data_IF_145446239092
#
_entry.id   IF_145446239092
#
_cell.length_a   1.000
_cell.length_b   1.000
_cell.length_c   1.000
_cell.angle_alpha   90.00
_cell.angle_beta   90.00
_cell.angle_gamma   90.00
#
_symmetry.space_group_name_H-M   'P 1'
#
loop_
_entity.id
_entity.type
_entity.pdbx_description
1 polymer ?
#
# COMPACT_ATOMS: atom_id res chain seq x y z
N UNK A 1 19.00 -1.16 -21.88
CA UNK A 1 18.13 0.30 -21.44
C UNK A 1 16.88 0.07 -21.88
N UNK A 2 16.34 -0.97 -21.37
CA UNK A 2 14.84 -1.37 -21.69
C UNK A 2 13.97 -0.87 -21.19
N UNK A 3 13.09 0.15 -21.96
CA UNK A 3 11.94 1.03 -21.11
C UNK A 3 11.10 0.00 -20.41
N UNK A 4 10.31 0.15 -19.59
CA UNK A 4 9.70 -0.45 -18.36
C UNK A 4 8.22 0.01 -19.41
N UNK A 5 7.76 -0.90 -20.21
CA UNK A 5 6.00 0.22 -20.96
C UNK A 5 5.37 0.84 -19.94
N UNK A 6 4.45 1.64 -20.73
CA UNK A 6 3.98 2.64 -19.43
C UNK A 6 2.97 1.58 -18.58
N UNK A 7 2.77 2.48 -17.36
CA UNK A 7 2.98 1.39 -16.52
C UNK A 7 1.05 1.31 -16.69
N UNK A 8 0.45 0.64 -16.47
CA UNK A 8 -0.84 0.19 -16.44
C UNK A 8 -1.74 0.65 -15.28
N UNK A 9 -2.77 2.17 -15.76
CA UNK A 9 -3.30 2.54 -15.07
C UNK A 9 -4.36 1.86 -15.10
N UNK A 10 -4.58 0.22 -15.21
CA UNK A 10 -5.58 -0.49 -14.45
C UNK A 10 -5.61 -0.79 -13.09
N UNK A 11 -7.36 -0.76 -13.07
CA UNK A 11 -7.12 -1.34 -11.59
C UNK A 11 -7.00 -2.73 -11.30
N UNK A 12 -6.24 -2.83 -10.44
CA UNK A 12 -5.14 -4.25 -10.18
C UNK A 12 -6.15 -5.46 -9.61
N UNK A 13 -7.37 -4.74 -9.89
CA UNK A 13 -8.20 -5.79 -9.42
C UNK A 13 -9.36 -6.33 -10.14
N UNK A 14 -9.40 -5.33 -11.60
CA UNK A 14 -10.03 -5.93 -12.82
C UNK A 14 -10.09 -7.09 -13.50
N UNK A 15 -8.83 -7.73 -13.71
CA UNK A 15 -8.59 -8.89 -14.16
C UNK A 15 -8.82 -9.88 -12.80
N UNK A 16 -9.30 -9.85 -11.72
CA UNK A 16 -9.35 -11.04 -10.64
C UNK A 16 -10.67 -11.61 -10.98
N UNK A 17 -11.50 -11.48 -12.37
CA UNK A 17 -12.81 -12.27 -12.62
C UNK A 17 -12.68 -13.63 -12.98
N UNK A 18 -11.83 -14.23 -13.64
CA UNK A 18 -11.23 -15.48 -14.19
C UNK A 18 -10.56 -16.67 -13.24
N UNK A 19 -10.25 -15.89 -12.46
CA UNK A 19 -8.99 -17.16 -11.14
C UNK A 19 -9.40 -17.57 -10.12
N UNK A 20 -9.25 -18.95 -10.39
CA UNK A 20 -10.03 -20.04 -9.17
C UNK A 20 -9.21 -19.57 -8.18
N UNK A 21 -10.25 -19.37 -6.89
CA UNK A 21 -9.53 -19.46 -5.43
C UNK A 21 -8.26 -20.59 -5.36
N UNK A 22 -7.35 -20.49 -5.11
CA UNK A 22 -5.95 -21.90 -4.86
C UNK A 22 -4.98 -20.99 -3.85
N UNK A 23 -4.65 -21.97 -2.99
CA UNK A 23 -3.48 -21.65 -1.89
C UNK A 23 -2.45 -22.35 -2.63
N UNK A 24 -1.63 -21.70 -2.62
CA UNK A 24 0.03 -22.25 -3.85
C UNK A 24 1.17 -21.61 -2.56
N UNK A 25 2.19 -22.83 -2.09
CA UNK A 25 3.48 -22.55 -1.15
C UNK A 25 4.42 -21.53 -1.91
N UNK A 26 4.80 -20.98 -1.52
CA UNK A 26 6.07 -19.92 -1.83
C UNK A 26 7.31 -19.73 -1.19
N UNK A 27 7.28 -20.34 -0.11
CA UNK A 27 8.17 -20.62 0.54
C UNK A 27 8.09 -21.14 2.49
N UNK A 28 9.40 -21.96 2.99
CA UNK A 28 8.23 -22.35 4.31
C UNK A 28 8.36 -21.22 5.25
N UNK A 29 6.84 -21.46 5.64
CA UNK A 29 6.23 -19.86 6.46
C UNK A 29 5.42 -18.89 5.46
N UNK A 30 5.55 -19.31 3.94
CA UNK A 30 5.21 -18.39 2.89
C UNK A 30 3.88 -19.06 1.85
N UNK A 31 2.62 -18.64 1.60
CA UNK A 31 1.80 -19.00 1.01
C UNK A 31 1.38 -17.64 0.14
N UNK A 32 0.98 -17.77 -1.14
CA UNK A 32 0.09 -17.22 -1.92
C UNK A 32 -1.76 -17.68 -2.06
N UNK A 33 -2.30 -17.19 -1.49
CA UNK A 33 -4.04 -16.95 -1.51
C UNK A 33 -4.62 -15.88 -2.56
N UNK A 34 -4.82 -17.04 -3.63
CA UNK A 34 -5.36 -16.51 -4.80
C UNK A 34 -6.61 -15.76 -5.10
N UNK A 35 -7.21 -14.85 -5.42
CA UNK A 35 -8.40 -14.19 -5.16
C UNK A 35 -9.37 -14.45 -3.67
N UNK A 36 -8.39 -14.75 -2.48
CA UNK A 36 -8.81 -14.89 -1.13
C UNK A 36 -9.48 -13.58 -0.93
N UNK A 37 -8.83 -12.38 -0.86
CA UNK A 37 -9.74 -11.15 -0.85
C UNK A 37 -10.55 -10.17 -1.39
N UNK A 38 -10.96 -11.14 -2.66
CA UNK A 38 -11.82 -10.89 -3.96
C UNK A 38 -13.13 -10.34 -3.29
N UNK A 39 -13.64 -11.17 -2.56
CA UNK A 39 -15.34 -10.59 -1.84
C UNK A 39 -15.23 -9.44 -1.36
N UNK A 40 -14.03 -9.09 -0.10
CA UNK A 40 -13.97 -7.65 0.32
C UNK A 40 -13.55 -6.87 -0.88
N UNK A 41 -12.91 -6.80 -1.54
CA UNK A 41 -12.22 -5.79 -2.41
C UNK A 41 -13.21 -4.13 -2.58
N UNK A 42 -14.61 -4.55 -3.27
CA UNK A 42 -15.07 -3.31 -3.03
C UNK A 42 -14.98 -2.11 -1.79
N UNK A 43 -15.92 -2.84 -0.52
CA UNK A 43 -15.24 -2.55 0.58
C UNK A 43 -14.01 -1.84 1.40
N UNK A 44 -13.12 -2.50 1.08
CA UNK A 44 -11.75 -2.06 1.06
C UNK A 44 -11.09 -1.35 0.32
N UNK A 45 -11.56 -1.19 -0.82
CA UNK A 45 -11.43 0.04 -1.67
C UNK A 45 -12.65 1.49 -1.18
N UNK A 46 -13.22 1.16 -0.35
CA UNK A 46 -13.89 2.39 -0.16
C UNK A 46 -13.69 3.05 0.93
N UNK A 47 -12.91 2.02 1.89
CA UNK A 47 -12.36 2.19 3.44
C UNK A 47 -10.55 3.04 3.30
N UNK A 48 -10.12 2.21 1.85
CA UNK A 48 -9.08 3.19 1.51
C UNK A 48 -8.64 4.75 0.99
N UNK A 49 -10.04 4.86 0.27
CA UNK A 49 -10.54 6.30 0.04
C UNK A 49 -10.82 6.90 1.31
N UNK A 50 -11.20 6.86 2.49
CA UNK A 50 -11.73 7.02 3.29
C UNK A 50 -10.09 7.74 4.48
N UNK A 51 -9.47 6.65 4.28
CA UNK A 51 -8.23 6.68 5.05
C UNK A 51 -7.33 7.53 3.83
N UNK A 52 -7.43 7.77 2.51
CA UNK A 52 -6.34 8.27 1.88
C UNK A 52 -6.93 10.01 1.94
N UNK A 53 -8.82 10.03 2.45
CA UNK A 53 -8.58 11.77 2.61
C UNK A 53 -8.68 12.23 3.88
N UNK A 54 -7.87 11.48 4.79
CA UNK A 54 -7.85 12.29 6.31
C UNK A 54 -6.18 12.07 6.23
N UNK A 55 -5.45 11.28 6.02
CA UNK A 55 -4.27 10.67 5.94
C UNK A 55 -3.71 11.03 4.30
N UNK A 56 -3.76 12.09 3.22
CA UNK A 56 -3.13 11.73 2.09
C UNK A 56 -2.18 10.75 1.67
N UNK A 57 -2.11 10.25 0.08
CA UNK A 57 -1.45 9.65 -0.30
C UNK A 57 -0.39 10.83 -0.52
N UNK A 58 1.28 10.16 -0.40
CA UNK A 58 2.12 10.96 -0.66
C UNK A 58 3.36 10.23 -1.16
N UNK A 59 4.77 10.55 -1.83
CA UNK A 59 6.13 9.99 -2.10
C UNK A 59 7.00 10.45 -1.25
N UNK A 60 7.08 9.28 -0.26
CA UNK A 60 8.21 10.05 0.92
C UNK A 60 9.77 9.76 0.32
N UNK A 61 10.32 10.39 1.57
CA UNK A 61 11.96 10.47 1.26
C UNK A 61 12.59 9.24 1.93
N UNK A 62 13.47 8.35 1.22
CA UNK A 62 13.82 7.55 1.72
C UNK A 62 15.49 8.13 2.30
N UNK A 63 16.40 7.48 3.60
CA UNK A 63 17.41 8.22 4.52
C UNK A 63 18.86 8.56 3.85
N UNK A 64 18.75 8.14 2.10
CA UNK A 64 19.41 8.51 1.48
C UNK A 64 19.07 9.88 0.50
N UNK A 65 17.84 10.27 0.99
CA UNK A 65 17.56 11.64 0.34
C UNK A 65 16.65 11.52 -1.23
N UNK A 66 16.23 10.08 -1.18
CA UNK A 66 15.48 9.61 -2.76
C UNK A 66 13.98 10.05 -2.20
N UNK A 67 13.54 10.09 -3.63
CA UNK A 67 11.90 10.28 -3.08
C UNK A 67 11.32 8.91 -3.76
N UNK A 68 10.58 8.10 -3.20
CA UNK A 68 10.04 7.19 -3.53
C UNK A 68 9.15 7.42 -4.91
N UNK A 69 9.05 6.06 -5.97
CA UNK A 69 8.04 6.31 -6.79
C UNK A 69 6.83 5.30 -6.15
N UNK A 70 6.86 5.54 -5.30
CA UNK A 70 5.58 4.43 -4.78
C UNK A 70 4.53 6.01 -3.56
N UNK A 71 3.37 6.32 -3.93
CA UNK A 71 2.71 6.82 -2.75
C UNK A 71 2.25 5.83 -2.00
N UNK A 72 2.33 6.46 -0.43
CA UNK A 72 1.77 5.82 0.63
C UNK A 72 0.94 6.69 1.66
N UNK A 73 0.40 6.06 2.06
CA UNK A 73 -0.23 6.48 3.44
C UNK A 73 -0.38 5.35 4.90
N UNK A 74 -0.86 5.28 5.76
CA UNK A 74 -1.12 4.59 6.71
C UNK A 74 -2.47 4.66 7.43
N UNK A 75 -2.74 3.89 8.04
CA UNK A 75 -3.98 3.76 9.00
C UNK A 75 -3.13 2.68 10.43
N UNK A 76 -4.56 2.64 11.60
CA UNK A 76 -3.95 1.93 12.60
C UNK A 76 -3.29 2.97 13.51
N UNK A 77 -2.76 2.36 14.43
CA UNK A 77 -2.06 2.79 16.14
C UNK A 77 -0.91 3.65 15.72
N UNK A 78 0.16 2.72 14.49
CA UNK A 78 1.03 3.40 13.73
C UNK A 78 1.72 3.02 11.93
N UNK A 79 1.63 4.24 11.70
CA UNK A 79 2.33 4.15 10.54
C UNK A 79 4.01 3.79 10.11
N UNK A 80 4.18 3.32 8.82
CA UNK A 80 5.39 2.87 8.72
C UNK A 80 5.94 4.67 8.36
N UNK A 81 6.94 5.46 8.24
CA UNK A 81 7.60 6.78 7.96
C UNK A 81 9.50 6.39 7.61
N UNK A 82 9.14 6.72 6.46
CA UNK A 82 10.77 7.43 6.28
C UNK A 82 10.84 8.81 5.98
N UNK A 83 12.08 9.12 6.19
CA UNK A 83 12.68 10.60 6.24
C UNK A 83 14.09 10.41 6.06
N UNK A 84 14.51 11.79 6.26
CA UNK A 84 16.64 11.67 6.30
C UNK A 84 17.00 11.34 7.65
N UNK A 85 16.06 11.01 8.98
CA UNK A 85 16.27 10.50 10.09
C UNK A 85 16.84 8.52 10.23
N UNK A 86 15.67 7.62 8.87
CA UNK A 86 15.51 6.88 9.21
C UNK A 86 14.59 6.38 8.84
N UNK A 87 14.08 4.83 9.20
CA UNK A 87 12.99 4.29 8.96
C UNK A 87 12.38 3.83 10.32
N UNK A 88 11.03 4.27 10.54
CA UNK A 88 10.38 4.15 11.38
C UNK A 88 9.11 4.22 11.85
N UNK A 89 8.12 3.34 12.67
CA UNK A 89 6.83 3.36 13.10
C UNK A 89 6.43 4.40 14.18
N UNK A 90 5.75 5.43 13.79
CA UNK A 90 5.50 6.49 14.56
C UNK A 90 3.63 6.79 14.35
N UNK A 91 3.04 6.85 15.61
CA UNK A 91 2.34 7.42 15.59
C UNK A 91 1.06 8.46 15.08
N UNK A 92 1.72 9.33 14.81
CA UNK A 92 1.70 10.70 14.02
C UNK A 92 1.95 10.86 12.62
N UNK A 93 1.47 11.35 12.37
CA UNK A 93 1.50 11.07 10.43
C UNK A 93 2.05 12.40 10.26
N UNK A 94 3.78 12.54 9.92
CA UNK A 94 4.63 13.40 9.78
C UNK A 94 3.95 14.96 9.17
N UNK A 95 3.25 14.51 7.79
CA UNK A 95 2.56 15.51 6.73
C UNK A 95 1.34 15.88 7.84
N UNK A 96 0.29 15.91 8.27
CA UNK A 96 -0.49 16.33 8.97
C UNK A 96 -0.72 16.88 10.23
N UNK A 97 0.21 16.17 11.00
CA UNK A 97 0.66 16.16 12.10
C UNK A 97 -0.48 15.79 13.30
N UNK A 98 -1.78 14.72 12.82
CA UNK A 98 -2.37 13.84 13.31
C UNK A 98 -2.34 12.52 13.51
N UNK A 99 -2.58 12.24 14.42
CA UNK A 99 -2.44 10.19 14.59
C UNK A 99 -3.28 9.81 13.07
N UNK A 100 -2.65 8.89 12.78
CA UNK A 100 -3.57 8.53 11.53
C UNK A 100 -4.40 7.92 11.98
N UNK A 101 -5.61 7.56 10.95
CA UNK A 101 -6.64 7.32 10.62
C UNK A 101 -7.28 6.04 11.05
N UNK A 102 -8.16 5.63 12.15
CA UNK A 102 -7.91 4.20 12.19
C UNK A 102 -8.26 2.78 11.47
#
# INVERSE_FOLDING_TARGET
>A
MTAIPGGAVGDLLSGAEERQESTEPLADGAVVLRGFARAEAGPLMTELHEIAAAAPLRHMVTPGGHRMSVAMTNCGTAGWVTDRKGYRYDRIDPETGQPWPP
#
